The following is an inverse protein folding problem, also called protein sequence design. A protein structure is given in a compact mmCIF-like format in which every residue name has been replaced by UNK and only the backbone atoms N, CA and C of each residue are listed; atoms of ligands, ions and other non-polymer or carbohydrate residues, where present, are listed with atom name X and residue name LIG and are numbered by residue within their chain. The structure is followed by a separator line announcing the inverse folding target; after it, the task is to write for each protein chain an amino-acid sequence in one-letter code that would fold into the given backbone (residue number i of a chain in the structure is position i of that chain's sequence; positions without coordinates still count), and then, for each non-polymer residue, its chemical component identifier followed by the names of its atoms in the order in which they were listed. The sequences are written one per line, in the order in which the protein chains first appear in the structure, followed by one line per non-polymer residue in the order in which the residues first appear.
data_IF_851684468647
#
_entry.id   IF_851684468647
#
_cell.length_a   1.000
_cell.length_b   1.000
_cell.length_c   1.000
_cell.angle_alpha   90.00
_cell.angle_beta   90.00
_cell.angle_gamma   90.00
#
_symmetry.space_group_name_H-M   'P 1'
#
loop_
_entity.id
_entity.type
_entity.pdbx_description
1 polymer ?
#
# COMPACT_ATOMS: atom_id res chain seq x y z
N UNK A 1 -20.01 12.71 1.93
CA UNK A 1 -18.71 12.88 1.51
C UNK A 1 -17.65 11.68 1.10
N UNK A 2 -17.68 11.52 -0.57
CA UNK A 2 -16.73 10.34 -0.93
C UNK A 2 -15.93 11.60 -1.64
N UNK A 3 -14.21 11.37 -1.26
CA UNK A 3 -13.11 11.90 -2.09
C UNK A 3 -13.01 10.68 -3.12
N UNK A 4 -13.99 11.37 -4.57
CA UNK A 4 -13.28 11.13 -5.64
C UNK A 4 -12.15 11.13 -6.62
N UNK A 5 -11.28 12.11 -5.73
CA UNK A 5 -10.66 12.89 -6.40
C UNK A 5 -8.98 11.97 -5.99
N UNK A 6 -9.11 11.38 -4.77
CA UNK A 6 -7.52 10.80 -3.76
C UNK A 6 -7.83 9.29 -3.96
N UNK A 7 -7.62 8.74 -5.11
CA UNK A 7 -7.10 7.27 -4.92
C UNK A 7 -6.02 6.91 -3.58
N UNK A 8 -6.29 6.69 -2.80
CA UNK A 8 -4.94 6.43 -1.65
C UNK A 8 -5.24 5.22 -0.99
N UNK A 9 -4.24 3.87 -1.00
CA UNK A 9 -3.97 3.08 0.11
C UNK A 9 -3.69 3.50 1.16
N UNK A 10 -4.94 3.19 2.54
CA UNK A 10 -4.61 3.54 3.92
C UNK A 10 -4.34 2.69 4.78
N UNK A 11 -2.54 2.58 5.29
CA UNK A 11 -2.20 1.23 6.00
C UNK A 11 -1.99 1.75 7.21
N UNK A 12 -2.62 1.18 8.45
CA UNK A 12 -3.12 1.61 9.45
C UNK A 12 -2.02 0.34 10.36
N UNK A 13 -1.29 1.46 11.77
CA UNK A 13 -0.64 0.46 12.76
C UNK A 13 0.82 1.29 12.61
N UNK A 14 1.24 0.74 13.89
CA UNK A 14 2.72 1.17 14.35
C UNK A 14 3.77 0.20 13.44
N UNK A 15 5.01 0.91 12.86
CA UNK A 15 6.09 -0.07 12.58
C UNK A 15 6.88 0.29 13.19
N UNK A 16 7.92 -0.09 13.64
CA UNK A 16 8.42 -0.22 14.70
C UNK A 16 10.20 -0.31 14.15
N UNK A 17 10.67 -0.20 12.58
CA UNK A 17 11.24 -0.53 12.08
C UNK A 17 10.99 -0.22 11.09
N UNK A 18 12.23 0.30 9.98
CA UNK A 18 12.08 0.67 8.54
C UNK A 18 11.61 -0.47 7.77
N UNK A 19 10.21 -0.24 7.25
CA UNK A 19 9.40 -1.33 6.78
C UNK A 19 9.21 -0.20 5.33
N UNK A 20 8.87 -1.06 4.45
CA UNK A 20 8.64 -0.48 3.17
C UNK A 20 7.11 -1.27 2.89
N UNK A 21 6.03 -0.35 2.23
CA UNK A 21 4.92 -0.79 1.65
C UNK A 21 4.92 -1.00 -0.20
N UNK A 22 5.04 -2.34 -0.60
CA UNK A 22 4.93 -2.24 -2.03
C UNK A 22 3.71 -3.06 -2.59
N UNK A 23 3.23 -2.34 -3.53
CA UNK A 23 1.97 -2.48 -4.26
C UNK A 23 2.34 -3.72 -5.57
N UNK A 24 2.22 -4.82 -5.74
CA UNK A 24 2.53 -5.72 -7.01
C UNK A 24 1.33 -6.12 -8.24
N UNK A 25 1.33 -6.10 -8.63
CA UNK A 25 0.27 -6.53 -10.07
C UNK A 25 0.34 -8.00 -10.52
N UNK A 26 -0.85 -8.50 -10.96
CA UNK A 26 -0.81 -9.86 -10.31
C UNK A 26 0.29 -10.77 -11.48
N UNK A 27 1.17 -9.96 -12.44
CA UNK A 27 2.34 -10.87 -12.59
C UNK A 27 3.51 -10.65 -11.76
N UNK A 28 3.10 -9.90 -11.04
CA UNK A 28 4.33 -9.84 -9.97
C UNK A 28 5.44 -9.07 -10.03
N UNK A 29 5.34 -7.74 -10.84
CA UNK A 29 5.48 -6.45 -10.86
C UNK A 29 5.39 -5.72 -9.77
N UNK A 30 6.58 -4.71 -9.06
CA UNK A 30 6.05 -3.50 -8.52
C UNK A 30 5.55 -2.39 -9.37
N UNK A 31 4.63 -2.04 -9.02
CA UNK A 31 3.97 -1.09 -9.73
C UNK A 31 4.04 0.65 -8.64
N UNK A 32 4.32 0.50 -7.92
CA UNK A 32 4.18 1.38 -6.63
C UNK A 32 4.92 1.12 -5.18
N UNK A 33 5.45 2.45 -4.31
CA UNK A 33 6.18 1.48 -3.47
C UNK A 33 6.22 2.99 -2.62
N UNK A 34 6.52 2.75 -1.10
CA UNK A 34 5.95 4.13 -0.25
C UNK A 34 7.21 3.26 1.04
N UNK A 35 8.06 4.46 1.75
CA UNK A 35 8.88 3.87 2.57
C UNK A 35 7.83 4.84 4.15
N UNK A 36 7.39 3.88 4.69
CA UNK A 36 7.14 4.02 6.14
C UNK A 36 7.50 4.68 7.42
N UNK A 37 6.49 5.88 7.92
CA UNK A 37 6.90 6.37 9.11
C UNK A 37 6.99 5.82 10.29
N UNK A 38 8.32 5.59 10.95
CA UNK A 38 7.53 4.96 12.02
C UNK A 38 6.92 5.79 13.06
N UNK A 39 7.02 7.04 12.93
CA UNK A 39 6.42 7.99 13.78
C UNK A 39 4.71 8.25 13.87
N UNK A 40 4.39 7.93 12.84
CA UNK A 40 3.11 7.56 12.32
C UNK A 40 1.87 6.75 12.16
N UNK A 41 1.01 6.18 13.02
CA UNK A 41 0.08 5.34 12.65
C UNK A 41 -0.34 4.97 11.74
N UNK A 42 -0.63 6.09 10.67
CA UNK A 42 -1.38 5.96 9.36
C UNK A 42 -0.63 6.52 8.38
N UNK A 43 -0.66 5.80 7.28
CA UNK A 43 0.62 5.99 6.43
C UNK A 43 -0.65 5.87 4.81
N UNK A 44 -0.37 6.50 4.09
CA UNK A 44 -1.07 6.88 2.73
C UNK A 44 0.01 6.98 1.57
N UNK A 45 -0.29 5.91 0.41
CA UNK A 45 -0.18 5.89 -0.41
C UNK A 45 -0.90 6.52 -1.80
N UNK A 46 -0.27 6.93 -2.60
CA UNK A 46 -1.17 7.52 -3.74
C UNK A 46 -1.26 6.34 -4.38
N UNK A 47 -2.32 6.17 -5.12
CA UNK A 47 -2.67 5.09 -6.13
C UNK A 47 -3.46 5.62 -7.34
N UNK A 48 -3.60 6.84 -7.45
CA UNK A 48 -4.17 7.52 -8.72
C UNK A 48 -3.53 6.86 -9.58
N UNK A 49 -2.49 6.84 -10.26
CA UNK A 49 -1.88 6.08 -11.18
C UNK A 49 -2.35 4.74 -11.64
N UNK A 50 -2.90 4.18 -10.32
CA UNK A 50 -3.30 2.68 -10.80
C UNK A 50 -4.48 2.39 -11.52
N UNK A 51 -4.79 1.35 -12.56
CA UNK A 51 -5.56 1.01 -13.05
C UNK A 51 -6.78 0.00 -12.41
N UNK A 52 -7.66 0.46 -12.50
CA UNK A 52 -9.04 -0.69 -11.91
C UNK A 52 -8.43 -2.27 -12.34
N UNK A 53 -8.09 -3.08 -11.26
CA UNK A 53 -7.57 -4.16 -11.14
C UNK A 53 -7.36 -4.72 -9.75
N UNK A 54 -6.72 -5.53 -9.67
CA UNK A 54 -6.68 -6.65 -8.28
C UNK A 54 -5.21 -6.58 -8.39
N UNK A 55 -4.42 -6.22 -6.86
CA UNK A 55 -2.93 -5.72 -6.81
C UNK A 55 -3.00 -6.74 -5.42
N UNK A 56 -1.86 -7.28 -5.01
CA UNK A 56 -0.95 -7.67 -4.11
C UNK A 56 -0.08 -6.70 -3.29
N UNK A 57 -0.57 -6.34 -2.13
CA UNK A 57 0.09 -5.59 -1.06
C UNK A 57 1.12 -6.30 -0.51
N UNK A 58 2.10 -5.84 -0.23
CA UNK A 58 3.42 -6.21 0.60
C UNK A 58 3.84 -5.09 1.97
N UNK A 59 3.69 -5.49 3.15
CA UNK A 59 4.06 -4.60 3.88
C UNK A 59 5.01 -5.79 4.15
N UNK A 60 6.60 -5.32 4.22
CA UNK A 60 7.45 -6.10 4.79
C UNK A 60 8.67 -4.94 5.29
N UNK A 61 9.43 -5.97 6.67
CA UNK A 61 10.49 -5.43 6.90
C UNK A 61 11.10 -7.27 7.48
N UNK A 62 12.28 -6.67 8.59
CA UNK A 62 13.03 -8.15 8.98
C UNK A 62 12.38 -8.70 9.96
N UNK A 63 10.88 -8.06 10.53
CA UNK A 63 10.01 -8.88 11.61
C UNK A 63 8.57 -9.52 11.15
N UNK A 64 8.02 -8.74 9.82
CA UNK A 64 6.77 -8.84 9.55
C UNK A 64 7.17 -8.82 7.76
N UNK A 65 6.19 -9.81 7.30
CA UNK A 65 5.72 -10.18 6.23
C UNK A 65 4.21 -10.15 6.54
N UNK A 66 3.81 -8.87 5.67
CA UNK A 66 2.43 -8.97 5.52
C UNK A 66 1.72 -8.95 3.94
N UNK A 67 0.90 -9.63 3.84
CA UNK A 67 0.11 -10.06 2.44
C UNK A 67 -1.18 -9.83 1.96
N UNK A 68 -1.59 -8.37 1.52
CA UNK A 68 -2.76 -8.11 1.95
C UNK A 68 -3.31 -8.30 -0.24
N UNK A 69 -4.60 -8.58 -0.69
CA UNK A 69 -5.18 -8.43 -1.90
C UNK A 69 -6.42 -7.30 -1.88
N UNK A 70 -5.82 -6.48 -2.99
CA UNK A 70 -6.44 -4.97 -2.89
C UNK A 70 -7.20 -4.87 -4.36
N UNK A 71 -8.26 -4.86 -4.44
CA UNK A 71 -9.12 -4.38 -5.58
C UNK A 71 -9.08 -3.05 -5.71
N UNK A 72 -9.36 -2.33 -6.96
CA UNK A 72 -9.42 -1.12 -7.18
C UNK A 72 -10.61 -1.42 -8.47
N UNK A 73 -11.54 -0.85 -8.00
CA UNK A 73 -12.96 -0.42 -9.13
C UNK A 73 -13.26 0.78 -9.27
N UNK A 74 -13.96 1.23 -10.49
CA UNK A 74 -14.55 2.62 -10.53
C UNK A 74 -15.24 3.03 -10.00
#
# INVERSE_FOLDING_TARGET
FTDTTNKQLVINGIVLRDTKATLYNLQGREVTSTLLNTYSTSQYMDISTLQNGVYIAVIHNQQQNIVKKIIITP
#
